data_IF_656386193999
#
_entry.id   IF_656386193999
#
_cell.length_a   1.000
_cell.length_b   1.000
_cell.length_c   1.000
_cell.angle_alpha   90.00
_cell.angle_beta   90.00
_cell.angle_gamma   90.00
#
_symmetry.space_group_name_H-M   'P 1'
#
loop_
_entity.id
_entity.type
_entity.pdbx_description
1 polymer ?
#
# COMPACT_ATOMS: atom_id res chain seq x y z
N UNK A 1 -13.15 -0.75 14.29
CA UNK A 1 -12.60 0.11 13.83
C UNK A 1 -11.62 0.76 13.81
N UNK A 2 -10.61 0.49 12.99
CA UNK A 2 -8.92 0.65 12.75
C UNK A 2 -9.11 1.90 12.52
N UNK A 3 -9.21 3.14 13.26
CA UNK A 3 -9.14 4.37 12.89
C UNK A 3 -7.05 4.31 12.49
N UNK A 4 -6.92 4.64 11.27
CA UNK A 4 -5.50 5.30 11.27
C UNK A 4 -5.69 5.98 12.08
N UNK A 5 -4.20 6.48 12.73
CA UNK A 5 -4.30 7.78 13.55
C UNK A 5 -3.10 8.18 12.63
N UNK A 6 -3.02 10.04 12.76
CA UNK A 6 -1.95 10.76 12.39
C UNK A 6 -0.43 10.01 13.10
N UNK A 7 0.32 10.04 12.52
CA UNK A 7 1.99 9.62 12.78
C UNK A 7 2.21 8.47 13.08
N UNK A 8 0.96 7.72 12.52
CA UNK A 8 1.35 5.90 12.68
C UNK A 8 2.35 5.77 11.06
N UNK A 9 3.46 4.78 11.34
CA UNK A 9 4.21 3.88 10.61
C UNK A 9 3.23 3.05 10.04
N UNK A 10 2.77 2.63 8.98
CA UNK A 10 2.66 1.63 8.08
C UNK A 10 3.03 1.48 6.70
N UNK A 11 2.86 0.19 6.09
CA UNK A 11 3.22 -0.57 4.90
C UNK A 11 2.21 -0.68 4.11
N UNK A 12 2.97 -0.18 2.60
CA UNK A 12 1.68 -0.39 1.60
C UNK A 12 2.44 -1.03 0.49
N UNK A 13 1.51 -1.54 -0.59
CA UNK A 13 2.20 -2.19 -1.87
C UNK A 13 1.90 -1.59 -2.79
N UNK A 14 3.05 -1.06 -3.44
CA UNK A 14 2.99 0.40 -4.44
C UNK A 14 3.27 -0.57 -5.79
N UNK A 15 2.56 -0.43 -6.89
CA UNK A 15 2.89 -0.70 -8.10
C UNK A 15 4.38 0.10 -8.82
N UNK A 16 4.91 -0.28 -9.19
CA UNK A 16 6.13 0.67 -9.82
C UNK A 16 5.59 0.86 -11.48
N UNK A 17 5.15 2.06 -11.64
CA UNK A 17 4.89 2.50 -12.73
C UNK A 17 5.58 2.48 -14.20
N UNK A 18 6.90 2.74 -14.06
CA UNK A 18 8.19 2.51 -14.84
C UNK A 18 8.68 1.02 -14.78
N UNK A 19 8.26 0.28 -14.15
CA UNK A 19 8.55 -1.35 -14.18
C UNK A 19 7.21 -1.97 -14.29
N UNK A 20 6.97 -2.85 -15.17
CA UNK A 20 5.73 -3.49 -15.76
C UNK A 20 5.73 -4.52 -14.88
N UNK A 21 4.79 -5.14 -13.86
CA UNK A 21 4.61 -6.35 -13.34
C UNK A 21 5.13 -6.12 -12.01
N UNK A 22 5.74 -4.88 -11.53
CA UNK A 22 6.56 -5.12 -10.55
C UNK A 22 5.56 -4.20 -9.52
N UNK A 23 5.14 -4.39 -8.12
CA UNK A 23 5.30 -3.71 -7.10
C UNK A 23 6.17 -4.07 -5.74
N UNK A 24 6.59 -3.14 -4.63
CA UNK A 24 7.03 -3.38 -3.98
C UNK A 24 6.35 -2.63 -2.74
N UNK A 25 6.81 -3.51 -1.32
CA UNK A 25 6.49 -2.84 0.03
C UNK A 25 7.16 -1.39 -0.17
N UNK A 26 6.24 -0.29 0.65
CA UNK A 26 7.33 0.80 0.96
C UNK A 26 6.06 1.20 1.88
N UNK A 27 7.24 1.83 3.02
CA UNK A 27 6.97 2.50 4.32
C UNK A 27 5.99 4.14 3.56
N UNK A 28 4.95 4.37 4.52
CA UNK A 28 4.07 5.34 4.97
C UNK A 28 3.72 5.48 5.94
N UNK A 29 3.44 6.91 6.11
CA UNK A 29 3.04 7.82 7.45
C UNK A 29 1.87 8.17 6.95
N UNK A 30 1.19 7.83 8.03
CA UNK A 30 -0.13 8.86 8.23
C UNK A 30 -0.03 9.77 8.57
N UNK A 31 -0.89 10.86 7.62
CA UNK A 31 -0.86 11.96 7.99
C UNK A 31 -2.22 12.86 7.85
N UNK A 32 -2.49 14.20 8.38
CA UNK A 32 -3.71 14.53 7.83
C UNK A 32 -3.79 14.87 6.57
N UNK A 33 -4.81 15.16 5.66
CA UNK A 33 -5.25 14.95 4.88
C UNK A 33 -5.13 16.52 4.32
N UNK A 34 -3.93 17.40 3.67
CA UNK A 34 -4.40 18.77 3.67
C UNK A 34 -5.25 19.52 2.85
N UNK A 35 -6.20 18.50 1.48
CA UNK A 35 -6.98 19.02 0.68
C UNK A 35 -8.41 18.06 1.67
N UNK A 36 -8.50 17.52 2.08
CA UNK A 36 -9.63 17.01 2.86
C UNK A 36 -9.66 16.96 4.75
N UNK A 37 -10.11 18.04 5.24
CA UNK A 37 -10.40 18.16 6.47
C UNK A 37 -10.74 17.03 7.14
N UNK A 38 -10.42 16.40 8.49
CA UNK A 38 -10.84 15.44 8.90
C UNK A 38 -10.65 14.06 7.77
N UNK A 39 -9.96 13.94 7.22
CA UNK A 39 -9.59 12.59 6.58
C UNK A 39 -8.34 12.37 6.67
N UNK A 40 -7.75 11.22 6.69
CA UNK A 40 -6.06 10.85 6.42
C UNK A 40 -5.55 10.89 5.28
N UNK A 41 -4.35 10.72 4.81
CA UNK A 41 -4.04 10.16 3.92
C UNK A 41 -2.40 9.68 4.22
N UNK A 42 -1.72 8.78 2.82
CA UNK A 42 -0.71 8.27 3.35
C UNK A 42 0.66 9.10 2.83
N UNK A 43 1.28 9.76 3.09
CA UNK A 43 2.73 10.13 2.51
C UNK A 43 3.70 9.01 2.35
N UNK A 44 3.28 9.27 0.62
CA UNK A 44 5.06 8.14 0.26
C UNK A 44 5.68 9.10 -0.87
N UNK A 45 6.82 8.92 -0.95
CA UNK A 45 7.96 9.97 -1.95
C UNK A 45 7.13 11.05 -1.70
N UNK A 46 7.40 11.94 -0.88
CA UNK A 46 7.00 13.44 -0.78
C UNK A 46 5.47 13.63 -1.52
N UNK A 47 4.46 12.48 -1.96
CA UNK A 47 3.57 12.50 -2.31
C UNK A 47 1.66 12.20 -1.21
N UNK A 48 1.18 12.98 -1.17
CA UNK A 48 0.24 12.17 -0.42
C UNK A 48 -0.98 11.40 -1.18
N UNK A 49 -1.54 10.17 -0.92
CA UNK A 49 -2.24 9.51 -1.43
C UNK A 49 -3.24 8.94 -0.43
N UNK A 50 -4.79 9.45 -0.93
CA UNK A 50 -6.08 9.14 -0.18
C UNK A 50 -5.74 7.78 0.38
N UNK A 51 -5.97 7.36 1.81
CA UNK A 51 -6.57 6.59 2.14
C UNK A 51 -7.87 5.92 2.00
N UNK A 52 -8.01 5.26 1.10
CA UNK A 52 -9.46 4.53 1.01
C UNK A 52 -9.28 2.75 0.81
N UNK A 53 -10.28 2.09 0.45
CA UNK A 53 -10.28 0.92 0.14
C UNK A 53 -9.38 -0.20 -0.68
N UNK A 54 -8.98 0.70 -1.47
CA UNK A 54 -8.25 0.50 -2.53
C UNK A 54 -6.78 0.26 -2.32
N UNK A 55 -6.38 0.88 -1.15
CA UNK A 55 -4.94 1.03 -0.79
C UNK A 55 -4.93 -0.11 0.39
N UNK A 56 -4.11 -1.18 -0.26
CA UNK A 56 -3.80 -2.10 0.75
C UNK A 56 -2.92 -1.44 1.80
N UNK A 57 -3.25 -1.42 3.33
CA UNK A 57 -2.30 -0.82 3.86
C UNK A 57 -2.06 -1.85 5.01
N UNK A 58 -0.77 -2.02 5.65
CA UNK A 58 -0.60 -3.34 7.00
C UNK A 58 0.08 -2.74 7.92
N UNK A 59 0.31 -2.90 9.07
CA UNK A 59 0.38 -2.36 9.89
C UNK A 59 1.96 -2.84 10.58
N UNK A 60 2.19 -3.88 9.86
CA UNK A 60 3.93 -4.46 9.66
C UNK A 60 4.41 -4.76 8.20
N UNK A 61 5.69 -4.80 8.18
CA UNK A 61 6.34 -5.41 6.88
C UNK A 61 6.04 -6.87 6.52
N UNK A 62 6.27 -7.58 7.23
CA UNK A 62 6.01 -8.92 7.07
C UNK A 62 4.47 -9.44 6.72
N UNK A 63 3.60 -8.80 7.60
CA UNK A 63 1.72 -8.37 6.75
C UNK A 63 2.35 -8.29 5.17
N UNK A 64 3.08 -7.28 5.14
CA UNK A 64 3.02 -6.56 4.03
C UNK A 64 3.75 -7.58 2.65
N UNK A 65 4.65 -8.07 3.22
CA UNK A 65 5.25 -8.83 1.96
C UNK A 65 4.41 -9.90 1.97
N UNK A 66 3.97 -10.89 3.05
CA UNK A 66 3.24 -11.95 2.81
C UNK A 66 2.43 -11.46 1.71
N UNK A 67 1.33 -10.59 2.19
CA UNK A 67 0.37 -10.19 1.21
C UNK A 67 0.35 -9.97 -0.07
N UNK A 68 1.77 -9.12 -0.50
CA UNK A 68 2.76 -9.23 -1.86
C UNK A 68 2.65 -10.26 -2.13
N UNK A 69 3.25 -11.29 -1.84
CA UNK A 69 3.49 -12.25 -2.32
C UNK A 69 2.63 -13.07 -2.52
N UNK A 70 1.64 -13.29 -1.78
CA UNK A 70 0.21 -13.38 -1.98
C UNK A 70 -0.61 -13.42 -3.41
N UNK A 71 -0.89 -11.78 -3.26
CA UNK A 71 -1.34 -11.20 -4.56
C UNK A 71 -0.16 -11.09 -5.94
N UNK A 72 0.83 -11.18 -5.77
CA UNK A 72 1.70 -10.50 -6.86
C UNK A 72 2.61 -12.12 -6.84
N UNK A 73 3.27 -12.91 -5.97
CA UNK A 73 3.79 -14.17 -6.36
C UNK A 73 3.24 -15.22 -6.87
N UNK A 74 1.78 -15.20 -7.19
CA UNK A 74 1.05 -16.25 -8.05
C UNK A 74 0.95 -15.68 -9.27
N UNK A 75 1.39 -14.37 -9.47
CA UNK A 75 1.73 -14.14 -11.08
C UNK A 75 2.24 -14.42 -11.68
N UNK A 76 3.53 -15.39 -11.64
CA UNK A 76 3.99 -16.40 -12.33
C UNK A 76 3.64 -18.18 -12.25
N UNK A 77 2.85 -18.53 -11.87
CA UNK A 77 2.19 -19.41 -11.43
C UNK A 77 0.84 -19.95 -12.25
N UNK A 78 -0.05 -18.46 -13.33
CA UNK A 78 -1.01 -18.75 -13.26
C UNK A 78 -1.64 -18.31 -14.87
N UNK A 79 -1.30 -18.91 -15.91
CA UNK A 79 -1.39 -19.12 -17.10
C UNK A 79 -0.70 -20.13 -18.05
N UNK A 80 -1.22 -20.98 -17.18
CA UNK A 80 -1.13 -22.29 -18.41
C UNK A 80 -2.72 -23.20 -18.13
N UNK A 81 -3.57 -22.46 -18.85
CA UNK A 81 -5.19 -23.19 -19.29
C UNK A 81 -4.33 -24.21 -20.32
N UNK A 82 -4.23 -25.47 -20.47
CA UNK A 82 -4.20 -26.09 -21.36
C UNK A 82 -5.54 -26.51 -22.13
#
# INVERSE_FOLDING_TARGET
>A
MNEYQPGQIVYVIIRNPHVQGVANVQEAAVVNDPNSPGKVALFIYETYYPLNDEVAVYPTASEAEHAYSEAFGLSDMGTYYG
#
